data_IF_231602029538
#
_entry.id   IF_231602029538
#
_cell.length_a   1.000
_cell.length_b   1.000
_cell.length_c   1.000
_cell.angle_alpha   90.00
_cell.angle_beta   90.00
_cell.angle_gamma   90.00
#
_symmetry.space_group_name_H-M   'P 1'
#
loop_
_entity.id
_entity.type
_entity.pdbx_description
1 polymer ?
#
# COMPACT_ATOMS: atom_id res chain seq x y z
N UNK A 1 -4.18 15.74 10.79
CA UNK A 1 -4.37 14.04 10.85
C UNK A 1 -5.38 13.22 10.02
N UNK A 2 -4.81 12.95 8.14
CA UNK A 2 -5.50 12.54 7.11
C UNK A 2 -5.65 11.10 7.76
N UNK A 3 -6.95 10.62 7.71
CA UNK A 3 -7.65 9.47 8.14
C UNK A 3 -7.34 8.25 7.21
N UNK A 4 -6.22 7.84 7.16
CA UNK A 4 -6.00 6.52 6.10
C UNK A 4 -6.75 5.42 6.61
N UNK A 5 -8.08 4.99 6.73
CA UNK A 5 -8.36 5.01 7.75
C UNK A 5 -9.25 3.50 6.25
N UNK A 6 -9.07 3.51 5.30
CA UNK A 6 -9.48 2.71 4.36
C UNK A 6 -8.47 1.73 3.64
N UNK A 7 -6.94 2.45 3.66
CA UNK A 7 -5.55 1.65 3.61
C UNK A 7 -5.64 0.84 4.95
N UNK A 8 -5.84 1.13 6.56
CA UNK A 8 -5.17 0.21 7.26
C UNK A 8 -6.41 -0.87 7.43
N UNK A 9 -7.41 -0.44 6.97
CA UNK A 9 -8.35 -1.34 7.25
C UNK A 9 -8.23 -2.67 6.01
N UNK A 10 -7.81 -2.22 5.04
CA UNK A 10 -7.08 -3.21 4.15
C UNK A 10 -6.01 -4.36 4.29
N UNK A 11 -4.96 -3.33 4.43
CA UNK A 11 -3.52 -3.92 4.83
C UNK A 11 -3.99 -4.98 5.98
N UNK A 12 -4.34 -4.74 7.20
CA UNK A 12 -4.69 -5.29 8.31
C UNK A 12 -5.48 -6.88 7.90
N UNK A 13 -6.70 -6.60 7.25
CA UNK A 13 -7.57 -7.51 6.85
C UNK A 13 -6.83 -8.61 5.94
N UNK A 14 -5.63 -8.29 5.39
CA UNK A 14 -4.92 -8.92 4.33
C UNK A 14 -3.64 -9.50 4.76
N UNK A 15 -3.16 -8.99 6.29
CA UNK A 15 -2.05 -9.53 7.05
C UNK A 15 -2.94 -10.75 7.74
N UNK A 16 -3.88 -10.57 8.56
CA UNK A 16 -4.56 -11.24 8.80
C UNK A 16 -5.27 -12.71 8.00
N UNK A 17 -5.29 -12.47 6.97
CA UNK A 17 -5.92 -13.78 6.03
C UNK A 17 -4.71 -13.95 5.61
N UNK A 18 -3.41 -13.78 5.61
CA UNK A 18 -2.03 -14.47 5.07
C UNK A 18 -1.59 -14.77 6.68
N UNK A 19 -1.90 -14.32 7.99
CA UNK A 19 -1.69 -15.10 9.07
C UNK A 19 -2.50 -16.28 9.21
N UNK A 20 -3.39 -16.32 9.33
CA UNK A 20 -4.37 -17.90 9.34
C UNK A 20 -4.17 -18.70 8.27
N UNK A 21 -4.04 -18.31 6.91
CA UNK A 21 -3.96 -18.95 6.29
C UNK A 21 -2.38 -20.10 6.24
N UNK A 22 -1.09 -18.86 6.43
CA UNK A 22 0.32 -19.58 7.15
C UNK A 22 -0.21 -20.77 8.28
N UNK A 23 -1.19 -20.36 9.26
CA UNK A 23 -1.20 -21.04 10.36
C UNK A 23 -2.07 -22.54 9.86
N UNK A 24 -2.87 -22.09 9.07
CA UNK A 24 -3.54 -23.94 8.34
C UNK A 24 -2.31 -24.16 7.72
N UNK A 25 -1.83 -23.88 6.95
CA UNK A 25 -0.34 -24.56 6.02
C UNK A 25 0.59 -25.65 7.17
N UNK A 26 1.00 -24.71 8.45
CA UNK A 26 1.48 -25.01 9.14
C UNK A 26 0.61 -26.51 9.89
N UNK A 27 -0.58 -26.26 10.22
CA UNK A 27 -1.40 -26.99 10.84
C UNK A 27 -1.24 -28.71 9.78
N UNK A 28 -1.70 -28.51 8.80
CA UNK A 28 -1.39 -29.22 7.99
C UNK A 28 -0.80 -30.36 7.85
N UNK A 29 0.87 -29.08 8.23
CA UNK A 29 2.02 -29.85 7.99
C UNK A 29 2.20 -30.79 9.62
N UNK A 30 1.34 -30.51 10.06
CA UNK A 30 1.59 -31.35 11.55
C UNK A 30 2.47 -30.43 12.51
N UNK A 31 3.27 -29.23 11.75
CA UNK A 31 4.49 -29.02 12.60
C UNK A 31 3.38 -27.79 13.68
N UNK A 32 2.24 -27.80 13.97
CA UNK A 32 1.67 -26.74 14.83
C UNK A 32 2.19 -26.56 16.59
N UNK A 33 2.31 -27.71 16.80
CA UNK A 33 2.88 -28.21 18.33
C UNK A 33 4.22 -27.81 18.68
N UNK A 34 4.89 -27.76 17.53
CA UNK A 34 6.47 -27.38 18.01
C UNK A 34 6.51 -25.59 17.55
N UNK A 35 5.36 -25.23 16.23
CA UNK A 35 5.90 -23.70 16.62
C UNK A 35 4.96 -23.20 18.01
N UNK A 36 3.47 -23.28 17.84
CA UNK A 36 2.47 -22.76 19.10
C UNK A 36 2.22 -23.46 19.85
N UNK A 37 3.16 -24.56 20.46
CA UNK A 37 2.18 -25.74 21.74
C UNK A 37 1.31 -26.58 21.68
N UNK A 38 0.89 -26.74 22.63
CA UNK A 38 -0.41 -27.68 22.67
C UNK A 38 -1.63 -27.01 22.83
N UNK A 39 -1.88 -25.63 23.55
CA UNK A 39 -2.98 -24.76 23.57
C UNK A 39 -3.76 -24.34 22.47
N UNK A 40 -2.71 -24.04 21.05
CA UNK A 40 -3.17 -23.64 20.55
C UNK A 40 -3.56 -24.42 19.51
N UNK A 41 -2.46 -25.57 19.55
CA UNK A 41 -3.15 -26.96 18.61
C UNK A 41 -4.69 -27.47 18.70
N UNK A 42 -4.99 -27.25 19.94
CA UNK A 42 -6.21 -27.91 20.33
C UNK A 42 -7.57 -26.99 19.87
N UNK A 43 -6.94 -25.52 19.95
CA UNK A 43 -7.96 -24.46 19.46
C UNK A 43 -7.97 -24.86 17.92
N UNK A 44 -7.28 -25.07 17.19
CA UNK A 44 -7.25 -24.81 15.37
C UNK A 44 -7.81 -26.41 15.24
N UNK A 45 -7.55 -28.09 15.95
CA UNK A 45 -8.17 -28.79 15.73
C UNK A 45 -9.57 -29.28 16.13
N UNK A 46 -10.30 -28.31 16.46
CA UNK A 46 -11.79 -28.06 16.62
C UNK A 46 -12.24 -27.72 15.23
N UNK A 47 -11.60 -26.74 14.55
CA UNK A 47 -11.81 -26.17 13.22
C UNK A 47 -12.70 -27.02 12.09
N UNK A 48 -12.17 -28.11 12.03
CA UNK A 48 -12.68 -29.23 11.33
C UNK A 48 -12.31 -28.70 9.72
N UNK A 49 -10.94 -28.51 9.39
CA UNK A 49 -10.87 -27.66 8.14
C UNK A 49 -10.60 -29.02 7.07
N UNK A 50 -11.10 -28.60 6.33
CA UNK A 50 -11.12 -29.65 4.81
C UNK A 50 -9.64 -30.06 4.39
N UNK A 51 -8.73 -30.80 4.02
CA UNK A 51 -6.92 -30.76 4.00
C UNK A 51 -6.96 -30.31 2.89
N UNK A 52 -5.88 -29.62 2.37
CA UNK A 52 -5.44 -28.88 0.97
C UNK A 52 -5.25 -29.71 0.22
N UNK A 53 -4.83 -31.17 0.64
CA UNK A 53 -4.31 -31.98 -0.49
C UNK A 53 -2.78 -31.73 -1.32
N UNK A 54 -2.22 -30.41 -0.61
CA UNK A 54 -0.77 -30.16 -0.55
C UNK A 54 0.07 -31.34 -0.38
N UNK A 55 1.21 -31.77 -1.18
CA UNK A 55 2.67 -32.22 -0.04
C UNK A 55 2.84 -31.15 0.62
N UNK A 56 3.31 -32.41 1.78
CA UNK A 56 3.89 -31.88 3.09
C UNK A 56 5.31 -30.54 2.88
N UNK A 57 6.12 -30.94 1.82
CA UNK A 57 7.86 -29.94 1.78
C UNK A 57 7.20 -28.63 0.99
N UNK A 58 6.19 -28.62 0.05
CA UNK A 58 4.99 -27.26 -0.45
C UNK A 58 4.36 -26.82 0.53
N UNK A 59 3.63 -27.27 1.58
CA UNK A 59 3.52 -26.58 2.75
C UNK A 59 4.10 -25.66 3.79
N UNK A 60 4.99 -26.35 3.81
CA UNK A 60 6.35 -25.45 4.18
C UNK A 60 6.37 -23.78 3.45
N UNK A 61 6.37 -24.37 2.30
CA UNK A 61 7.03 -23.07 1.56
C UNK A 61 5.72 -22.41 1.24
N UNK A 62 4.34 -22.35 0.72
CA UNK A 62 3.40 -21.87 1.09
C UNK A 62 3.63 -21.02 2.54
N UNK A 63 3.59 -21.32 3.49
CA UNK A 63 3.44 -21.45 5.32
C UNK A 63 4.31 -20.00 5.06
N UNK A 64 5.82 -20.35 4.39
CA UNK A 64 6.92 -19.25 4.57
C UNK A 64 6.40 -18.37 3.53
N UNK A 65 5.95 -18.03 2.64
CA UNK A 65 5.45 -17.01 1.54
C UNK A 65 4.53 -16.32 2.54
N UNK A 66 3.63 -17.21 2.50
CA UNK A 66 2.27 -16.22 3.55
C UNK A 66 3.05 -15.59 5.26
N UNK A 67 3.82 -15.31 5.23
CA UNK A 67 4.50 -15.49 6.64
C UNK A 67 5.26 -14.35 6.33
N UNK A 68 5.48 -14.22 5.16
CA UNK A 68 6.39 -13.36 4.55
C UNK A 68 5.45 -11.72 4.33
N UNK A 69 4.51 -12.56 3.52
CA UNK A 69 3.25 -11.11 2.89
C UNK A 69 2.28 -10.94 4.34
N UNK A 70 1.96 -11.64 5.19
CA UNK A 70 1.73 -11.20 6.34
C UNK A 70 3.20 -9.78 7.20
N UNK A 71 3.81 -10.14 7.32
CA UNK A 71 5.12 -8.98 7.26
C UNK A 71 4.94 -8.20 6.61
N UNK A 72 4.73 -7.99 5.29
CA UNK A 72 5.07 -6.97 4.54
C UNK A 72 3.69 -6.35 4.63
N UNK A 73 2.51 -7.02 4.90
CA UNK A 73 1.46 -6.07 5.14
C UNK A 73 1.24 -5.38 6.61
N UNK A 74 2.02 -6.25 7.60
CA UNK A 74 1.98 -5.61 8.81
C UNK A 74 3.35 -4.39 9.00
N UNK A 75 4.21 -4.29 8.31
CA UNK A 75 4.90 -3.25 7.50
C UNK A 75 4.61 -2.07 7.33
N UNK A 76 3.83 -2.61 6.23
CA UNK A 76 3.64 -0.94 5.05
C UNK A 76 2.10 -0.43 6.29
N UNK A 77 1.33 -1.29 7.22
CA UNK A 77 0.42 -0.98 8.11
C UNK A 77 0.99 0.30 8.99
N UNK A 78 2.18 -0.36 9.52
CA UNK A 78 2.54 0.08 10.58
C UNK A 78 3.54 1.64 9.84
N UNK A 79 4.16 1.23 8.80
CA UNK A 79 4.26 2.80 7.98
C UNK A 79 3.73 3.75 7.73
N UNK A 80 2.51 3.12 7.86
CA UNK A 80 1.31 4.08 7.52
C UNK A 80 0.65 4.91 8.80
N UNK A 81 0.95 4.03 9.85
CA UNK A 81 0.05 4.52 10.88
C UNK A 81 1.09 5.61 11.77
N UNK A 82 2.55 4.86 11.32
CA UNK A 82 4.18 6.19 12.16
C UNK A 82 4.08 7.36 11.19
N UNK A 83 3.07 8.23 11.15
CA UNK A 83 3.33 9.43 10.66
C UNK A 83 4.12 10.22 10.78
N UNK A 84 5.39 10.17 9.73
CA UNK A 84 6.41 11.44 9.28
C UNK A 84 6.10 11.35 8.03
N UNK A 85 6.12 12.94 7.13
CA UNK A 85 6.40 12.59 5.70
C UNK A 85 7.00 11.86 5.07
N UNK A 86 8.63 11.70 5.45
CA UNK A 86 9.91 10.83 4.25
C UNK A 86 9.22 9.29 4.96
N UNK A 87 8.49 8.61 6.00
CA UNK A 87 7.74 7.57 5.98
C UNK A 87 6.53 6.88 4.97
N UNK A 88 5.59 8.02 4.26
CA UNK A 88 4.66 7.61 3.64
C UNK A 88 5.31 7.44 2.52
N UNK A 89 6.05 8.23 1.74
CA UNK A 89 6.46 8.10 0.19
C UNK A 89 7.36 6.71 -0.08
N UNK A 90 7.27 6.07 1.62
CA UNK A 90 8.29 4.62 1.00
C UNK A 90 7.00 3.55 1.44
N UNK A 91 6.25 3.74 2.26
CA UNK A 91 4.86 2.77 3.07
C UNK A 91 3.96 2.34 1.66
N UNK A 92 3.72 3.27 0.95
CA UNK A 92 2.50 3.17 -0.13
C UNK A 92 2.45 2.35 -1.47
N UNK A 93 4.27 3.00 -1.78
CA UNK A 93 4.80 1.63 -2.60
C UNK A 93 5.23 0.00 -2.41
N UNK A 94 5.60 -0.07 -1.18
CA UNK A 94 5.85 -1.32 -0.43
C UNK A 94 4.23 -1.59 -0.36
N UNK A 95 3.65 -0.60 0.17
CA UNK A 95 2.01 -1.82 0.03
C UNK A 95 1.37 -2.23 -1.18
N UNK A 96 1.67 -1.47 -1.97
CA UNK A 96 1.25 -2.09 -3.09
C UNK A 96 1.94 -3.30 -4.08
N UNK A 97 3.27 -2.74 -3.91
CA UNK A 97 4.22 -4.36 -3.81
C UNK A 97 3.72 -5.56 -2.84
N UNK A 98 3.30 -5.45 -1.51
CA UNK A 98 2.62 -6.27 -1.18
C UNK A 98 1.60 -6.68 -1.53
N UNK A 99 0.41 -6.12 -2.37
CA UNK A 99 -0.63 -6.20 -3.10
C UNK A 99 -0.49 -7.41 -4.09
N UNK A 100 0.73 -6.79 -4.99
CA UNK A 100 1.51 -7.08 -6.53
C UNK A 100 1.96 -8.67 -6.37
N UNK A 101 2.52 -8.77 -5.21
CA UNK A 101 3.15 -10.33 -4.71
C UNK A 101 2.25 -11.11 -4.06
N UNK A 102 0.91 -10.61 -3.73
CA UNK A 102 -0.02 -11.29 -3.03
C UNK A 102 -1.05 -11.70 -4.39
N UNK A 103 -1.27 -10.90 -5.10
CA UNK A 103 -1.83 -11.40 -6.81
C UNK A 103 -0.93 -12.11 -7.41
N UNK A 104 0.44 -12.06 -7.47
CA UNK A 104 1.10 -12.84 -8.33
C UNK A 104 0.83 -14.23 -7.33
N UNK A 105 1.22 -14.26 -6.23
CA UNK A 105 1.15 -15.21 -5.58
C UNK A 105 -0.26 -16.12 -6.03
N UNK A 106 -1.63 -15.49 -5.73
CA UNK A 106 -2.80 -16.07 -6.27
C UNK A 106 -2.31 -16.86 -7.40
N UNK A 107 -2.58 -15.76 -8.84
CA UNK A 107 -2.11 -16.73 -10.21
C UNK A 107 -1.13 -17.24 -10.48
N UNK A 108 0.12 -17.57 -9.28
CA UNK A 108 0.73 -18.49 -10.11
C UNK A 108 0.25 -20.01 -9.18
N UNK A 109 -1.00 -20.03 -8.29
CA UNK A 109 -1.24 -21.56 -7.97
C UNK A 109 -2.77 -21.42 -8.72
N UNK A 110 -2.99 -20.48 -9.41
CA UNK A 110 -4.35 -20.83 -10.44
C UNK A 110 -4.07 -21.57 -12.15
N UNK A 111 -2.91 -20.62 -11.94
CA UNK A 111 -2.30 -21.09 -13.40
C UNK A 111 -1.54 -22.44 -13.13
N UNK A 112 -0.85 -22.89 -11.88
CA UNK A 112 -0.40 -24.32 -12.12
C UNK A 112 -1.46 -25.18 -11.36
N UNK A 113 -3.24 -25.04 -11.47
CA UNK A 113 -3.71 -25.98 -11.20
C UNK A 113 -3.63 -26.59 -9.85
N UNK A 114 -2.74 -25.70 -8.72
CA UNK A 114 -2.38 -26.04 -7.25
C UNK A 114 -3.85 -26.21 -6.41
N UNK A 115 -3.98 -27.26 -5.47
CA UNK A 115 -5.32 -27.54 -4.95
C UNK A 115 -4.98 -26.44 -3.43
N UNK A 116 -3.87 -25.89 -3.30
CA UNK A 116 -3.56 -24.58 -2.35
C UNK A 116 -4.46 -23.47 -2.68
N UNK A 117 -5.23 -23.29 -3.79
CA UNK A 117 -5.75 -22.20 -4.35
C UNK A 117 -7.39 -22.48 -3.63
N UNK A 118 -7.39 -23.64 -3.27
CA UNK A 118 -8.45 -23.64 -1.63
C UNK A 118 -8.59 -22.97 -0.49
N UNK A 119 -7.08 -22.29 -0.35
CA UNK A 119 -6.77 -21.24 0.64
C UNK A 119 -7.56 -19.82 0.26
N UNK A 120 -7.54 -19.41 -0.66
CA UNK A 120 -8.63 -18.20 -1.35
C UNK A 120 -10.01 -18.55 -1.61
N UNK A 121 -10.55 -19.62 -1.22
CA UNK A 121 -11.93 -20.24 -1.37
C UNK A 121 -12.07 -20.40 -2.93
N UNK A 122 -13.35 -20.81 -2.94
CA UNK A 122 -13.80 -20.49 -4.54
C UNK A 122 -14.26 -19.61 -5.18
N UNK A 123 -14.10 -18.86 -6.47
CA UNK A 123 -14.48 -18.41 -7.13
C UNK A 123 -13.81 -16.89 -7.16
N UNK A 124 -14.27 -15.94 -8.43
CA UNK A 124 -13.84 -14.88 -8.31
C UNK A 124 -13.56 -13.95 -7.67
N UNK A 125 -14.30 -14.41 -6.39
CA UNK A 125 -14.48 -12.71 -4.96
C UNK A 125 -13.40 -12.50 -4.72
N UNK A 126 -11.95 -13.46 -4.63
CA UNK A 126 -10.64 -13.03 -4.27
C UNK A 126 -9.52 -12.04 -4.78
N UNK A 127 -10.22 -12.22 -6.52
CA UNK A 127 -9.78 -11.04 -7.52
C UNK A 127 -10.17 -9.53 -7.03
N UNK A 128 -11.60 -9.99 -6.81
CA UNK A 128 -12.52 -8.51 -6.70
C UNK A 128 -11.92 -7.96 -5.15
N UNK A 129 -11.63 -8.55 -4.14
CA UNK A 129 -11.52 -8.30 -2.63
C UNK A 129 -9.86 -7.61 -3.03
N UNK A 130 -8.74 -8.39 -3.68
CA UNK A 130 -7.59 -7.93 -4.23
C UNK A 130 -7.96 -6.42 -4.88
N UNK A 131 -8.43 -6.65 -5.78
CA UNK A 131 -8.73 -5.32 -6.24
C UNK A 131 -9.63 -4.18 -5.35
N UNK A 132 -10.41 -4.60 -4.88
CA UNK A 132 -10.80 -3.93 -3.39
C UNK A 132 -9.51 -2.67 -2.97
N UNK A 133 -8.56 -3.79 -2.43
CA UNK A 133 -7.41 -3.39 -1.41
C UNK A 133 -6.63 -2.04 -2.24
N UNK A 134 -6.64 -2.55 -3.70
CA UNK A 134 -5.43 -1.48 -4.46
C UNK A 134 -6.47 -0.26 -4.55
N UNK A 135 -8.00 -0.10 -4.70
CA UNK A 135 -9.06 0.68 -4.59
C UNK A 135 -8.82 1.54 -2.96
N UNK A 136 -8.98 0.54 -2.23
CA UNK A 136 -8.50 1.47 -0.82
C UNK A 136 -7.18 2.35 -0.65
N UNK A 137 -6.15 1.99 -1.41
CA UNK A 137 -4.23 2.30 -1.12
C UNK A 137 -4.81 3.78 -1.91
N UNK A 138 -5.36 3.66 -3.17
CA UNK A 138 -5.82 4.90 -4.39
C UNK A 138 -6.23 5.68 -3.98
N UNK A 139 -7.53 5.04 -2.94
CA UNK A 139 -8.61 6.59 -2.11
C UNK A 139 -7.76 7.11 -1.37
N UNK A 140 -7.45 6.29 -0.50
CA UNK A 140 -6.26 7.03 0.57
C UNK A 140 -5.60 8.07 0.26
N UNK A 141 -4.56 7.63 -1.37
CA UNK A 141 -3.70 8.45 -1.81
C UNK A 141 -4.34 9.52 -2.18
N UNK A 142 -5.19 9.77 -3.25
CA UNK A 142 -6.05 10.88 -3.83
C UNK A 142 -6.52 11.54 -2.96
N UNK A 143 -7.04 10.89 -1.61
CA UNK A 143 -7.42 12.20 -0.30
C UNK A 143 -5.99 13.35 0.23
N UNK A 144 -5.22 12.27 0.99
CA UNK A 144 -4.15 12.99 1.30
C UNK A 144 -3.02 13.29 0.16
N UNK A 145 -2.99 13.49 -1.17
CA UNK A 145 -2.84 14.53 -2.58
C UNK A 145 -3.78 15.78 -2.08
N UNK A 146 -5.24 15.95 -2.39
CA UNK A 146 -5.64 16.85 -2.10
C UNK A 146 -5.49 17.59 -0.83
N UNK A 147 -5.00 16.97 0.50
CA UNK A 147 -4.89 17.90 1.21
C UNK A 147 -3.70 18.36 1.54
N UNK A 148 -2.62 18.01 0.44
CA UNK A 148 -1.06 18.65 0.54
C UNK A 148 -1.34 19.98 0.27
N UNK A 149 -1.48 20.97 1.48
CA UNK A 149 -1.01 22.62 1.48
C UNK A 149 0.06 22.72 0.93
N UNK A 150 1.61 22.43 0.83
CA UNK A 150 2.41 22.51 0.67
C UNK A 150 2.35 22.84 -1.06
N UNK A 151 1.39 21.58 -1.49
CA UNK A 151 1.48 22.50 -3.46
C UNK A 151 1.01 24.02 -3.61
N UNK A 152 0.51 23.87 -2.44
CA UNK A 152 -0.76 25.42 -2.33
C UNK A 152 0.46 26.45 -1.99
N UNK A 153 1.12 26.48 -0.94
CA UNK A 153 2.39 27.41 -0.54
C UNK A 153 3.21 27.40 -1.51
N UNK A 154 3.70 26.39 -2.31
CA UNK A 154 5.10 26.61 -3.38
C UNK A 154 4.18 27.21 -4.67
N UNK A 155 2.79 27.08 -4.69
CA UNK A 155 2.13 27.18 -5.52
C UNK A 155 2.02 28.89 -5.74
N UNK A 156 1.93 29.40 -4.48
CA UNK A 156 1.39 30.49 -3.78
C UNK A 156 2.87 31.35 -4.06
N UNK A 157 4.23 31.18 -3.74
CA UNK A 157 5.30 31.37 -3.77
C UNK A 157 5.57 31.75 -5.36
N UNK A 158 5.70 31.44 -5.98
CA UNK A 158 5.93 30.91 -7.24
C UNK A 158 5.21 32.06 -8.25
N UNK A 159 3.76 32.04 -7.46
CA UNK A 159 2.63 33.65 -8.40
C UNK A 159 3.50 34.62 -7.62
N UNK A 160 3.86 34.62 -6.12
CA UNK A 160 4.47 35.86 -5.50
C UNK A 160 5.19 36.53 -6.13
N UNK A 161 6.63 35.79 -6.77
CA UNK A 161 7.70 35.80 -7.67
C UNK A 161 7.42 36.21 -9.07
N UNK A 162 6.35 35.50 -9.69
CA UNK A 162 5.97 36.07 -10.77
C UNK A 162 5.31 37.37 -11.12
N UNK A 163 4.58 37.86 -10.03
CA UNK A 163 3.97 38.91 -9.80
C UNK A 163 4.52 40.16 -9.59
N UNK A 164 6.01 40.25 -8.30
CA UNK A 164 6.84 41.02 -8.27
C UNK A 164 7.82 41.19 -9.55
N UNK A 165 8.22 40.08 -10.76
CA UNK A 165 9.09 40.01 -11.71
C UNK A 165 8.51 40.75 -12.66
N UNK A 166 6.57 40.52 -12.87
CA UNK A 166 6.28 41.69 -13.72
C UNK A 166 6.38 43.08 -13.07
N UNK A 167 5.75 43.18 -11.98
CA UNK A 167 5.65 44.87 -11.63
C UNK A 167 7.38 45.42 -11.82
N UNK A 168 8.24 44.42 -11.42
CA UNK A 168 9.54 45.08 -11.74
C UNK A 168 9.80 45.57 -13.13
N UNK A 169 9.79 44.04 -14.33
CA UNK A 169 9.12 44.60 -15.84
C UNK A 169 8.52 45.58 -16.43
N UNK A 170 7.34 46.20 -15.76
CA UNK A 170 6.51 47.30 -15.63
C UNK A 170 7.08 48.38 -15.64
N UNK A 171 7.65 48.74 -14.59
CA UNK A 171 8.46 49.73 -13.36
C UNK A 171 9.84 50.23 -14.74
N UNK A 172 10.51 48.96 -15.04
CA UNK A 172 11.90 49.34 -15.74
C UNK A 172 11.74 49.83 -17.63
N UNK A 173 10.04 49.40 -17.72
CA UNK A 173 9.59 50.29 -19.54
C UNK A 173 9.51 50.85 -19.36
N UNK A 174 8.42 51.67 -18.80
CA UNK A 174 8.40 53.07 -18.04
C UNK A 174 9.33 54.21 -17.35
N UNK A 175 10.44 53.42 -17.16
CA UNK A 175 12.22 54.33 -17.01
C UNK A 175 12.83 54.24 -18.48
N UNK A 176 12.58 53.44 -19.29
CA UNK A 176 13.11 53.55 -20.68
C UNK A 176 12.07 54.47 -21.47
N UNK A 177 10.72 54.26 -21.42
CA UNK A 177 9.91 55.57 -22.25
C UNK A 177 10.42 56.76 -22.12
N UNK A 178 10.51 56.74 -20.53
CA UNK A 178 10.58 58.39 -19.91
C UNK A 178 11.83 58.86 -20.59
N UNK A 179 13.02 58.05 -20.71
CA UNK A 179 14.45 58.50 -21.07
C UNK A 179 14.79 58.47 -22.38
N UNK A 180 13.91 58.28 -23.13
CA UNK A 180 13.74 58.33 -24.67
C UNK A 180 13.10 59.33 -25.20
N UNK A 181 12.21 60.18 -24.53
CA UNK A 181 11.32 61.17 -24.65
C UNK A 181 12.33 62.43 -24.12
N UNK A 182 13.09 62.35 -23.62
CA UNK A 182 14.13 63.59 -23.30
C UNK A 182 15.45 63.52 -23.74
N UNK A 183 15.49 62.48 -24.86
CA UNK A 183 16.86 62.64 -25.44
C UNK A 183 16.06 63.66 -27.04
N UNK A 184 14.91 63.08 -27.11
CA UNK A 184 14.04 63.66 -28.59
C UNK A 184 14.25 65.16 -28.50
N UNK A 185 14.55 65.64 -27.04
CA UNK A 185 14.34 67.32 -27.35
C UNK A 185 15.51 68.04 -26.85
N UNK A 186 16.58 67.17 -27.15
CA UNK A 186 17.98 68.23 -27.70
C UNK A 186 18.53 68.34 -28.61
#
# INVERSE_FOLDING_TARGET
>A
MTNRIASIFALSGWAGFCGLAAVRCVHEAELTELFFGSFVTGLIGEARLEPLGVAHQELLGLAAILVALTVAFAVATAGIIRLGKAHERFSEPFAAAAFSALFGFYAALALSGSPAIALFGQGPLVTLFIALGFAALLFDHLIADQEDEEGDEAFHTIMTQLEEAKRAAIADRRRGEGRDADEDRR
#
